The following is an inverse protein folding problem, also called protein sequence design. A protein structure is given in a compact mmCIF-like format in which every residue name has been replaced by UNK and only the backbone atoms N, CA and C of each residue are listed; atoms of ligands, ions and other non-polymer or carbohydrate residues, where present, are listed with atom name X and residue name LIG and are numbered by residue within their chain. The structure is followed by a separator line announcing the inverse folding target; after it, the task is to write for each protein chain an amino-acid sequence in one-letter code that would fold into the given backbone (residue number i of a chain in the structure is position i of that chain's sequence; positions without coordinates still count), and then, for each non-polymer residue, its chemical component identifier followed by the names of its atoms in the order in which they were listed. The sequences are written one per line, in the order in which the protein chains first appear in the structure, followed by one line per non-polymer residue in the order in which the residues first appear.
data_IF_017586072922
#
_entry.id   IF_017586072922
#
_cell.length_a   1.000
_cell.length_b   1.000
_cell.length_c   1.000
_cell.angle_alpha   90.00
_cell.angle_beta   90.00
_cell.angle_gamma   90.00
#
_symmetry.space_group_name_H-M   'P 1'
#
loop_
_entity.id
_entity.type
_entity.pdbx_description
1 polymer ?
#
# COMPACT_ATOMS: atom_id res chain seq x y z
N UNK A 1 21.14 31.34 1.98
CA UNK A 1 20.44 30.09 1.32
C UNK A 1 21.05 28.98 1.92
N UNK A 2 20.33 28.10 2.83
CA UNK A 2 20.89 26.55 2.85
C UNK A 2 20.72 25.80 1.21
N UNK A 3 21.87 25.04 1.65
CA UNK A 3 22.23 23.89 0.37
C UNK A 3 21.25 23.33 0.61
N UNK A 4 20.19 23.00 -0.30
CA UNK A 4 18.72 22.14 0.17
C UNK A 4 19.03 20.74 -0.92
N UNK A 5 19.96 21.32 -1.47
CA UNK A 5 20.73 19.72 -3.09
C UNK A 5 21.61 18.84 -1.65
N UNK A 6 22.18 19.09 -1.19
CA UNK A 6 22.69 17.72 -0.11
C UNK A 6 21.93 17.25 0.46
N UNK A 7 21.09 17.83 1.49
CA UNK A 7 20.43 17.46 2.28
C UNK A 7 19.01 16.40 1.00
N UNK A 8 18.71 16.53 0.37
CA UNK A 8 17.74 16.16 -0.52
C UNK A 8 18.64 14.68 -0.80
N UNK A 9 19.74 14.75 -1.60
CA UNK A 9 20.59 13.27 -1.88
C UNK A 9 21.15 12.74 -0.62
N UNK A 10 20.97 13.13 0.14
CA UNK A 10 21.15 12.33 1.77
C UNK A 10 20.14 11.53 2.17
N UNK A 11 19.02 11.98 2.19
CA UNK A 11 17.64 11.90 2.24
C UNK A 11 17.29 10.67 1.25
N UNK A 12 17.22 11.04 -0.17
CA UNK A 12 16.86 9.38 -1.29
C UNK A 12 17.82 8.91 -0.83
N UNK A 13 18.83 8.85 -0.98
CA UNK A 13 20.02 7.67 -0.69
C UNK A 13 19.51 7.07 0.73
N UNK A 14 19.37 7.56 2.13
CA UNK A 14 19.26 6.83 2.92
C UNK A 14 17.87 5.96 2.47
N UNK A 15 16.75 6.74 2.10
CA UNK A 15 15.26 6.07 1.49
C UNK A 15 15.21 5.07 0.68
N UNK A 16 16.63 4.93 -0.13
CA UNK A 16 16.83 3.81 -1.16
C UNK A 16 17.76 2.69 -0.42
N UNK A 17 18.98 3.02 0.53
CA UNK A 17 19.64 2.06 1.43
C UNK A 17 18.45 1.41 2.39
N UNK A 18 17.46 2.42 2.87
CA UNK A 18 16.57 1.30 4.09
C UNK A 18 15.67 0.76 2.94
N UNK A 19 15.00 1.40 1.72
CA UNK A 19 14.22 -0.03 1.08
C UNK A 19 14.91 -1.44 0.73
N UNK A 20 16.23 -1.22 -0.06
CA UNK A 20 17.24 -2.20 -0.31
C UNK A 20 17.28 -3.41 0.85
N UNK A 21 17.14 -2.96 1.87
CA UNK A 21 17.70 -3.45 2.61
C UNK A 21 16.22 -4.33 3.34
N UNK A 22 15.09 -3.40 3.66
CA UNK A 22 13.55 -4.02 3.19
C UNK A 22 13.34 -5.12 2.53
N UNK A 23 13.89 -4.87 1.55
CA UNK A 23 13.47 -6.28 0.41
C UNK A 23 14.59 -7.15 0.38
N UNK A 24 15.61 -6.99 0.79
CA UNK A 24 16.76 -8.36 1.20
C UNK A 24 16.56 -9.67 2.59
N UNK A 25 15.58 -8.39 3.09
CA UNK A 25 15.62 -9.13 5.06
C UNK A 25 14.40 -10.11 5.07
N UNK A 26 14.60 -11.37 5.37
CA UNK A 26 13.91 -12.29 5.07
C UNK A 26 13.50 -13.16 4.30
N UNK A 27 14.39 -13.28 3.47
CA UNK A 27 13.58 -13.68 1.83
C UNK A 27 12.93 -14.69 1.21
N UNK A 28 11.84 -14.91 1.33
CA UNK A 28 11.16 -16.04 1.31
C UNK A 28 11.41 -16.51 -0.47
N UNK A 29 11.40 -16.93 -1.55
CA UNK A 29 11.11 -17.02 -2.78
C UNK A 29 9.68 -17.50 -2.89
N UNK A 30 8.98 -18.14 -2.07
CA UNK A 30 7.71 -18.95 -2.75
C UNK A 30 6.49 -17.87 -2.25
N UNK A 31 6.90 -16.59 -1.21
CA UNK A 31 6.13 -16.02 -0.73
C UNK A 31 6.47 -14.45 -1.46
N UNK A 32 7.44 -13.89 -1.87
CA UNK A 32 8.25 -13.08 -2.08
C UNK A 32 7.12 -13.46 -4.15
N UNK A 33 7.33 -14.47 -4.35
CA UNK A 33 6.66 -14.20 -5.79
C UNK A 33 5.07 -13.68 -5.92
N UNK A 34 4.96 -14.76 -4.73
CA UNK A 34 3.35 -14.27 -4.37
C UNK A 34 3.23 -13.15 -4.37
N UNK A 35 3.34 -12.03 -3.67
CA UNK A 35 3.57 -10.39 -3.83
C UNK A 35 3.72 -9.94 -4.81
N UNK A 36 5.00 -10.30 -5.26
CA UNK A 36 5.67 -9.86 -6.80
C UNK A 36 4.44 -9.94 -7.57
N UNK A 37 3.70 -10.68 -7.79
CA UNK A 37 2.74 -10.95 -9.02
C UNK A 37 1.28 -9.92 -8.12
N UNK A 38 0.94 -10.58 -6.63
CA UNK A 38 -0.27 -9.03 -6.33
C UNK A 38 0.19 -7.73 -6.69
N UNK A 39 0.92 -7.43 -6.17
CA UNK A 39 1.70 -5.83 -6.73
C UNK A 39 1.50 -5.51 -8.00
N UNK A 40 2.15 -6.43 -8.73
CA UNK A 40 2.62 -6.32 -10.40
C UNK A 40 0.90 -6.25 -11.08
N UNK A 41 0.00 -6.76 -10.41
CA UNK A 41 -1.50 -6.86 -11.37
C UNK A 41 -1.92 -5.42 -10.60
N UNK A 42 -2.38 -6.02 -9.47
CA UNK A 42 -2.62 -5.03 -8.38
C UNK A 42 -2.20 -3.63 -9.09
N UNK A 43 -1.38 -3.30 -8.79
CA UNK A 43 -0.50 -1.76 -9.37
C UNK A 43 -1.21 -1.76 -10.46
N UNK A 44 -0.78 -2.42 -11.42
CA UNK A 44 -1.25 -2.39 -12.63
C UNK A 44 -2.67 -2.23 -13.34
N UNK A 45 -3.61 -2.62 -12.29
CA UNK A 45 -5.01 -2.14 -12.58
C UNK A 45 -5.44 -0.39 -12.07
N UNK A 46 -4.87 -0.42 -10.78
CA UNK A 46 -5.08 1.22 -10.02
C UNK A 46 -4.31 1.76 -10.93
N UNK A 47 -3.02 1.59 -11.60
CA UNK A 47 -2.80 2.41 -12.72
C UNK A 47 -3.68 2.63 -14.01
N UNK A 48 -3.60 1.59 -14.38
CA UNK A 48 -5.17 1.47 -15.76
C UNK A 48 -6.08 2.33 -14.92
N UNK A 49 -6.67 2.24 -13.84
CA UNK A 49 -8.22 2.34 -13.99
C UNK A 49 -7.44 4.23 -13.34
N UNK A 50 -7.06 4.68 -13.20
CA UNK A 50 -6.63 6.27 -12.49
C UNK A 50 -5.95 7.06 -13.86
N UNK A 51 -5.14 6.50 -14.72
CA UNK A 51 -4.78 6.99 -15.39
C UNK A 51 -6.24 7.10 -16.95
N UNK A 52 -6.89 6.11 -17.26
CA UNK A 52 -8.09 6.25 -18.13
C UNK A 52 -9.35 7.05 -17.50
N UNK A 53 -9.54 6.83 -16.12
CA UNK A 53 -10.39 7.62 -15.68
C UNK A 53 -9.88 9.51 -15.32
N UNK A 54 -8.99 9.77 -15.44
CA UNK A 54 -8.12 11.03 -15.49
C UNK A 54 -8.40 11.60 -13.90
N UNK A 55 -8.17 10.45 -13.23
CA UNK A 55 -8.06 10.69 -11.73
C UNK A 55 -6.45 11.32 -11.30
N UNK A 56 -5.92 10.67 -11.82
CA UNK A 56 -4.54 11.05 -12.23
C UNK A 56 -3.66 11.53 -13.36
N UNK A 57 -2.74 12.40 -13.77
CA UNK A 57 -2.20 12.00 -15.03
C UNK A 57 -0.75 12.73 -14.66
N UNK A 58 0.17 11.56 -15.77
CA UNK A 58 1.67 11.45 -15.33
C UNK A 58 1.79 12.55 -16.75
N UNK A 59 3.11 13.44 -16.47
CA UNK A 59 4.08 14.41 -17.26
C UNK A 59 4.18 13.74 -18.84
N UNK A 60 4.12 12.34 -18.79
CA UNK A 60 4.43 11.60 -19.98
C UNK A 60 3.06 11.83 -20.93
N UNK A 61 2.22 11.95 -20.42
CA UNK A 61 0.67 11.63 -20.44
C UNK A 61 0.15 10.05 -21.23
N UNK A 62 1.16 9.15 -21.02
CA UNK A 62 1.10 7.61 -21.11
C UNK A 62 -0.24 7.05 -20.00
N UNK A 63 -0.82 6.09 -20.37
CA UNK A 63 -1.83 5.55 -19.76
C UNK A 63 -1.91 3.78 -19.74
N UNK A 64 -1.26 3.49 -18.49
CA UNK A 64 -0.68 4.36 -18.02
C UNK A 64 1.15 3.86 -18.22
N UNK A 65 1.66 4.80 -17.78
CA UNK A 65 3.07 4.48 -18.49
C UNK A 65 3.68 3.09 -17.33
N UNK A 66 4.71 2.83 -18.71
CA UNK A 66 5.06 1.49 -18.24
C UNK A 66 6.34 1.05 -17.09
N UNK A 67 7.18 2.31 -17.33
CA UNK A 67 7.76 2.77 -16.05
C UNK A 67 7.51 2.73 -14.66
N UNK A 68 6.60 2.96 -14.45
CA UNK A 68 5.74 3.10 -12.87
C UNK A 68 5.32 1.91 -12.17
N UNK A 69 5.06 0.66 -13.14
CA UNK A 69 4.35 -0.37 -12.92
C UNK A 69 5.89 -1.48 -12.04
N UNK A 70 7.13 -1.58 -11.76
CA UNK A 70 7.56 -2.19 -11.17
C UNK A 70 7.94 -1.42 -10.10
N UNK A 71 7.29 -0.14 -9.46
CA UNK A 71 7.22 0.53 -8.05
C UNK A 71 6.01 -0.35 -7.14
N UNK A 72 5.15 -1.12 -7.47
CA UNK A 72 3.82 -1.76 -7.57
C UNK A 72 4.39 -3.09 -7.06
N UNK A 73 5.48 -3.68 -7.41
CA UNK A 73 5.63 -5.23 -6.81
C UNK A 73 6.82 -5.03 -5.71
N UNK A 74 7.71 -3.83 -5.72
CA UNK A 74 9.07 -3.48 -4.83
C UNK A 74 8.06 -3.10 -3.87
N UNK A 75 7.09 -1.79 -3.80
CA UNK A 75 5.98 -1.57 -2.67
C UNK A 75 5.57 -2.30 -2.04
N UNK A 76 4.79 -3.71 -2.69
CA UNK A 76 4.05 -4.58 -1.47
C UNK A 76 5.03 -5.36 -0.69
N UNK A 77 6.41 -5.73 -1.63
CA UNK A 77 7.42 -6.52 -0.78
C UNK A 77 7.71 -5.46 0.56
N UNK A 78 7.91 -4.05 0.51
CA UNK A 78 8.31 -3.60 1.62
C UNK A 78 7.26 -3.49 2.31
N UNK A 79 5.84 -2.97 2.21
CA UNK A 79 4.99 -3.35 3.00
C UNK A 79 4.38 -4.37 3.94
N UNK A 80 4.98 -6.10 2.94
CA UNK A 80 5.34 -7.33 3.82
C UNK A 80 6.54 -7.48 4.60
N UNK A 81 7.22 -6.58 4.36
CA UNK A 81 8.34 -6.71 5.30
C UNK A 81 8.23 -5.95 6.40
N UNK A 82 7.37 -4.54 6.41
CA UNK A 82 7.19 -3.70 7.51
C UNK A 82 6.25 -4.43 8.80
N UNK A 83 4.93 -4.54 7.59
CA UNK A 83 4.16 -5.35 8.04
C UNK A 83 4.34 -6.47 9.37
N UNK A 84 5.18 -7.34 8.91
CA UNK A 84 5.91 -8.52 10.20
C UNK A 84 6.81 -7.90 11.12
N UNK A 85 7.65 -6.89 10.91
CA UNK A 85 8.29 -5.54 11.84
C UNK A 85 6.96 -5.66 12.93
N UNK A 86 5.94 -4.70 12.41
CA UNK A 86 5.01 -4.11 12.95
C UNK A 86 4.39 -4.98 13.91
N UNK A 87 4.07 -6.43 13.40
CA UNK A 87 2.63 -7.51 13.75
C UNK A 87 3.80 -8.22 15.53
N UNK A 88 4.98 -7.90 14.97
CA UNK A 88 6.77 -8.49 16.22
C UNK A 88 6.44 -7.52 17.31
N UNK A 89 6.56 -6.35 16.69
CA UNK A 89 7.16 -5.02 17.81
C UNK A 89 5.47 -4.62 18.78
N UNK A 90 3.99 -5.31 18.53
CA UNK A 90 2.84 -5.57 18.87
C UNK A 90 2.77 -6.74 19.93
N UNK A 91 3.40 -7.66 19.24
CA UNK A 91 3.49 -9.05 20.61
C UNK A 91 4.65 -8.78 21.69
N UNK A 92 5.83 -8.10 21.65
CA UNK A 92 6.99 -7.60 22.35
C UNK A 92 5.95 -6.14 23.05
N UNK A 93 5.32 -4.88 22.70
CA UNK A 93 4.56 -4.59 23.80
C UNK A 93 3.51 -4.74 24.40
N UNK A 94 2.84 -5.78 24.11
CA UNK A 94 1.79 -6.72 24.73
C UNK A 94 2.51 -7.09 25.66
N UNK A 95 3.70 -7.80 25.91
CA UNK A 95 4.23 -8.29 26.90
C UNK A 95 4.20 -9.62 26.99
N UNK A 96 3.97 -10.57 25.87
CA UNK A 96 3.44 -11.73 26.05
C UNK A 96 1.81 -12.16 25.89
N UNK A 97 1.36 -11.22 26.30
CA UNK A 97 -0.32 -11.05 26.54
C UNK A 97 -0.75 -10.95 24.84
N UNK A 98 -1.85 -11.95 24.75
CA UNK A 98 -2.45 -11.51 23.50
C UNK A 98 -3.79 -10.45 23.24
N UNK A 99 -3.21 -9.71 22.49
CA UNK A 99 -3.93 -8.58 22.48
C UNK A 99 -5.36 -9.43 21.81
N UNK A 100 -6.80 -9.02 22.56
CA UNK A 100 -8.01 -9.85 21.78
C UNK A 100 -8.04 -9.45 20.77
N UNK A 101 -8.69 -10.34 19.67
CA UNK A 101 -9.16 -10.34 18.73
C UNK A 101 -10.15 -9.75 18.19
N UNK A 102 -11.11 -8.75 19.38
CA UNK A 102 -12.13 -7.96 19.37
C UNK A 102 -11.60 -6.67 18.87
N UNK A 103 -10.37 -6.41 19.41
CA UNK A 103 -9.47 -4.98 19.05
C UNK A 103 -9.42 -4.98 17.32
N UNK A 104 -8.62 -6.16 17.09
CA UNK A 104 -8.19 -5.96 15.75
C UNK A 104 -9.67 -5.92 14.33
N UNK A 105 -10.79 -6.24 15.07
CA UNK A 105 -11.90 -6.62 14.27
C UNK A 105 -12.77 -4.88 14.65
N UNK A 106 -12.34 -4.58 14.89
CA UNK A 106 -13.24 -3.16 15.71
C UNK A 106 -11.95 -1.97 14.33
N UNK A 107 -10.71 -2.07 14.83
CA UNK A 107 -10.29 -1.36 14.30
C UNK A 107 -9.97 -2.09 12.79
N UNK A 108 -10.08 -2.86 12.17
CA UNK A 108 -10.29 -3.47 10.53
C UNK A 108 -11.66 -2.69 9.91
N UNK A 109 -12.69 -2.90 10.85
CA UNK A 109 -14.46 -2.21 10.14
C UNK A 109 -14.18 -0.72 10.12
N UNK A 110 -13.34 -0.38 11.31
CA UNK A 110 -13.67 1.55 11.29
C UNK A 110 -12.66 1.99 10.31
N UNK A 111 -11.03 1.20 10.02
CA UNK A 111 -10.42 1.86 9.11
C UNK A 111 -10.50 1.67 7.47
N UNK A 112 -10.66 -0.12 7.07
CA UNK A 112 -11.00 -0.07 5.86
C UNK A 112 -12.17 0.16 5.11
N UNK A 113 -13.32 0.14 5.68
CA UNK A 113 -14.58 0.74 5.18
C UNK A 113 -14.19 2.58 5.25
N UNK A 114 -13.57 3.05 6.27
CA UNK A 114 -13.26 4.73 5.86
C UNK A 114 -12.49 5.12 4.79
N UNK A 115 -11.96 4.36 4.26
CA UNK A 115 -10.96 4.03 3.49
C UNK A 115 -11.45 3.94 2.17
N UNK A 116 -12.16 3.02 2.32
CA UNK A 116 -12.49 2.89 0.90
C UNK A 116 -14.18 3.62 0.49
N UNK A 117 -14.82 4.37 1.57
CA UNK A 117 -14.81 5.53 1.48
C UNK A 117 -14.73 6.86 1.29
N UNK A 118 -13.34 7.19 1.50
CA UNK A 118 -12.12 8.22 1.07
C UNK A 118 -12.45 8.04 -0.59
N UNK A 119 -11.86 6.80 -0.38
CA UNK A 119 -11.56 6.56 -2.43
C UNK A 119 -12.44 6.86 -3.08
N UNK A 120 -13.83 6.29 -2.59
CA UNK A 120 -15.21 6.31 -3.49
C UNK A 120 -15.43 8.00 -3.76
N UNK A 121 -15.37 8.81 -2.68
CA UNK A 121 -15.48 10.13 -2.57
C UNK A 121 -14.57 10.93 -3.11
N UNK A 122 -13.16 10.24 -3.53
CA UNK A 122 -12.38 11.15 -4.14
C UNK A 122 -11.82 10.60 -5.46
N UNK A 123 -12.14 9.82 -6.24
CA UNK A 123 -12.96 9.67 -7.41
C UNK A 123 -14.28 9.70 -7.70
N UNK A 124 -15.25 10.90 -7.36
CA UNK A 124 -16.27 10.91 -7.13
C UNK A 124 -16.75 11.48 -8.67
N UNK A 125 -16.25 12.01 -9.19
CA UNK A 125 -16.39 12.72 -10.47
C UNK A 125 -16.40 11.74 -11.93
N UNK A 126 -15.77 10.16 -11.37
CA UNK A 126 -16.11 9.19 -12.21
C UNK A 126 -16.73 7.85 -11.70
N UNK A 127 -17.61 7.92 -10.66
CA UNK A 127 -18.41 7.07 -10.34
C UNK A 127 -18.83 6.39 -11.43
N UNK A 128 -19.94 6.82 -12.64
CA UNK A 128 -20.63 6.64 -13.64
C UNK A 128 -19.51 6.03 -14.64
N UNK A 129 -18.46 5.91 -14.37
CA UNK A 129 -17.30 5.37 -15.46
C UNK A 129 -17.44 3.66 -15.31
N UNK A 130 -17.35 2.48 -16.18
CA UNK A 130 -17.49 1.29 -15.33
C UNK A 130 -16.52 1.03 -15.04
N UNK A 131 -15.20 1.34 -15.34
CA UNK A 131 -13.82 0.61 -14.80
C UNK A 131 -13.66 1.28 -13.07
N UNK A 132 -14.47 2.50 -12.92
CA UNK A 132 -14.74 2.85 -11.72
C UNK A 132 -15.45 2.05 -10.60
N UNK A 133 -16.41 1.68 -11.37
CA UNK A 133 -17.53 0.45 -10.55
C UNK A 133 -16.94 -0.90 -10.36
N UNK A 134 -16.11 -1.07 -11.55
CA UNK A 134 -15.82 -2.32 -10.89
C UNK A 134 -14.07 -2.09 -9.89
N UNK A 135 -13.34 -1.21 -9.99
CA UNK A 135 -12.19 -1.10 -9.12
C UNK A 135 -13.17 -0.97 -7.54
N UNK A 136 -14.36 0.05 -7.56
CA UNK A 136 -15.38 0.00 -6.45
C UNK A 136 -15.60 -1.34 -5.51
N UNK A 137 -15.99 -2.23 -6.64
CA UNK A 137 -16.84 -3.52 -6.34
C UNK A 137 -15.78 -4.53 -6.08
N UNK A 138 -14.49 -4.27 -6.14
CA UNK A 138 -13.50 -5.07 -5.89
C UNK A 138 -12.70 -4.94 -4.47
N UNK A 139 -12.58 -3.41 -4.33
CA UNK A 139 -12.43 -2.88 -2.82
C UNK A 139 -13.61 -3.35 -1.74
N UNK A 140 -14.37 -3.35 -2.39
CA UNK A 140 -15.73 -3.58 -1.61
C UNK A 140 -15.54 -4.99 -1.39
N UNK A 141 -15.37 -5.77 -2.24
CA UNK A 141 -15.25 -7.15 -2.06
C UNK A 141 -14.20 -7.64 -1.52
N UNK A 142 -12.79 -7.31 -1.58
CA UNK A 142 -11.92 -7.70 -0.43
C UNK A 142 -12.20 -7.02 0.71
N UNK A 143 -12.90 -6.11 0.87
CA UNK A 143 -12.72 -5.38 2.20
C UNK A 143 -14.24 -6.38 2.78
N UNK A 144 -14.75 -7.44 2.45
CA UNK A 144 -15.82 -8.08 3.01
C UNK A 144 -15.11 -9.46 3.26
N UNK A 145 -13.98 -9.87 2.76
CA UNK A 145 -13.54 -11.36 2.26
C UNK A 145 -12.62 -11.23 3.84
N UNK A 146 -12.40 -10.34 4.46
CA UNK A 146 -11.82 -10.68 5.44
C UNK A 146 -11.83 -11.72 6.18
N UNK A 147 -10.28 -12.36 6.74
CA UNK A 147 -10.62 -13.59 7.66
C UNK A 147 -9.32 -13.41 8.77
N UNK A 148 -8.76 -12.81 8.29
CA UNK A 148 -7.52 -12.63 9.52
C UNK A 148 -7.50 -11.00 9.95
N UNK A 149 -8.50 -10.36 10.53
CA UNK A 149 -8.25 -8.76 11.02
C UNK A 149 -7.06 -8.42 11.57
N UNK A 150 -6.23 -9.29 12.25
CA UNK A 150 -4.78 -8.62 12.69
C UNK A 150 -4.06 -8.75 11.52
N UNK A 151 -3.55 -9.09 10.86
CA UNK A 151 -2.89 -9.85 9.57
C UNK A 151 -3.90 -8.42 8.29
N UNK A 152 -4.53 -8.00 8.30
CA UNK A 152 -5.16 -7.34 7.27
C UNK A 152 -5.25 -5.76 7.68
N UNK A 153 -5.31 -5.33 9.25
CA UNK A 153 -4.64 -4.55 10.13
C UNK A 153 -3.57 -3.54 9.65
N UNK A 154 -2.79 -4.73 10.13
CA UNK A 154 -1.17 -4.45 10.48
C UNK A 154 -0.40 -4.37 8.61
N UNK A 155 -0.90 -5.15 7.56
CA UNK A 155 -0.67 -4.60 6.14
C UNK A 155 -1.63 -3.05 6.37
N UNK A 156 -2.86 -3.29 6.35
CA UNK A 156 -3.24 -1.68 5.98
C UNK A 156 -2.33 -0.55 6.80
N UNK A 157 -1.91 -0.85 7.54
CA UNK A 157 -1.32 0.18 8.50
C UNK A 157 0.46 0.44 8.16
N UNK A 158 0.22 -0.35 7.78
CA UNK A 158 2.42 -0.43 7.05
C UNK A 158 1.60 -0.47 5.76
N UNK A 159 1.15 -0.15 4.72
CA UNK A 159 0.76 0.65 3.60
C UNK A 159 0.34 1.69 3.04
N UNK A 160 -0.83 2.09 4.92
CA UNK A 160 -1.01 3.64 4.47
C UNK A 160 0.62 4.81 4.93
N UNK A 161 1.32 3.52 5.70
CA UNK A 161 2.41 4.30 6.19
C UNK A 161 3.29 4.57 4.88
N UNK A 162 3.56 3.92 4.51
CA UNK A 162 4.59 3.75 3.21
C UNK A 162 3.57 4.79 1.73
N UNK A 163 2.56 4.76 1.47
CA UNK A 163 1.90 5.33 0.79
C UNK A 163 2.20 6.92 1.32
N UNK A 164 1.76 7.22 2.92
CA UNK A 164 1.85 9.09 3.18
C UNK A 164 2.81 8.91 2.95
N UNK A 165 3.94 8.59 3.16
CA UNK A 165 5.77 8.51 3.08
C UNK A 165 6.08 8.95 1.31
N UNK A 166 5.56 8.09 0.73
CA UNK A 166 5.28 8.00 -0.93
C UNK A 166 5.16 9.40 -1.54
N UNK A 167 4.04 9.89 -1.49
CA UNK A 167 3.09 10.75 -1.87
C UNK A 167 3.81 12.28 -1.15
N UNK A 168 4.54 12.42 -0.39
CA UNK A 168 4.72 13.98 0.51
C UNK A 168 6.42 14.20 -0.43
N UNK A 169 6.84 13.53 -0.98
CA UNK A 169 8.31 13.42 -2.20
C UNK A 169 7.51 13.73 -3.44
#
# INVERSE_FOLDING_TARGET
LIDSSGGMDLLLTGTWLWMAAMLTWRVSLRRDLVFLAVGLVGGGVIEWWGTHTRIWTYFTLERPPLWILPAWPIATLAIDRMARMLDRSLDQVAGGRRVPSTWFWIAYWVSVPSFVVAMIAFARHTVDIGATQVVTALMVGVTLACRDPRRDIVLFAAGSFLGIFLEYW
#
